data_IF_056837411321
#
_entry.id   IF_056837411321
#
_cell.length_a   1.000
_cell.length_b   1.000
_cell.length_c   1.000
_cell.angle_alpha   90.00
_cell.angle_beta   90.00
_cell.angle_gamma   90.00
#
_symmetry.space_group_name_H-M   'P 1'
#
loop_
_entity.id
_entity.type
_entity.pdbx_description
1 polymer ?
#
# COMPACT_ATOMS: atom_id res chain seq x y z
N UNK A 1 -15.62 -25.66 -9.43
CA UNK A 1 -15.01 -24.43 -9.34
C UNK A 1 -14.54 -24.17 -10.83
N UNK A 2 -14.86 -23.09 -11.55
CA UNK A 2 -15.53 -23.24 -12.58
C UNK A 2 -13.78 -22.68 -12.93
N UNK A 3 -12.88 -22.50 -14.28
CA UNK A 3 -11.55 -22.44 -14.60
C UNK A 3 -11.33 -21.31 -14.63
N UNK A 4 -11.99 -20.45 -14.82
CA UNK A 4 -12.34 -18.78 -14.69
C UNK A 4 -11.89 -18.50 -13.22
N UNK A 5 -12.50 -19.22 -11.95
CA UNK A 5 -12.03 -18.91 -10.65
C UNK A 5 -10.69 -19.46 -10.25
N UNK A 6 -10.28 -20.45 -11.03
CA UNK A 6 -9.22 -20.92 -10.84
C UNK A 6 -7.92 -20.19 -11.18
N UNK A 7 -8.31 -19.29 -11.82
CA UNK A 7 -7.11 -18.37 -12.59
C UNK A 7 -7.21 -17.23 -11.13
N UNK A 8 -8.34 -16.69 -11.20
CA UNK A 8 -8.17 -15.80 -10.08
C UNK A 8 -7.17 -15.58 -8.75
N UNK A 9 -7.46 -17.05 -8.27
CA UNK A 9 -7.41 -17.62 -7.30
C UNK A 9 -6.02 -17.30 -7.02
N UNK A 10 -4.89 -17.64 -8.27
CA UNK A 10 -3.77 -18.24 -8.73
C UNK A 10 -3.08 -16.38 -8.72
N UNK A 11 -3.80 -15.58 -9.24
CA UNK A 11 -3.08 -14.58 -9.27
C UNK A 11 -3.42 -13.72 -7.76
N UNK A 12 -4.29 -13.70 -6.91
CA UNK A 12 -4.68 -13.78 -5.66
C UNK A 12 -3.37 -13.87 -4.97
N UNK A 13 -2.63 -15.51 -4.95
CA UNK A 13 -2.22 -15.84 -4.14
C UNK A 13 -0.52 -15.30 -5.13
N UNK A 14 -0.77 -15.40 -5.92
CA UNK A 14 0.65 -14.24 -6.18
C UNK A 14 0.80 -13.34 -5.19
N UNK A 15 0.21 -12.05 -5.53
CA UNK A 15 -0.16 -10.77 -5.25
C UNK A 15 0.25 -10.74 -3.72
N UNK A 16 -0.28 -12.05 -3.06
CA UNK A 16 -0.18 -11.87 -1.52
C UNK A 16 1.09 -12.15 -1.14
N UNK A 17 1.89 -13.07 -2.05
CA UNK A 17 3.37 -13.32 -2.02
C UNK A 17 4.26 -12.57 -2.03
N UNK A 18 4.07 -11.38 -3.29
CA UNK A 18 4.74 -10.06 -3.35
C UNK A 18 4.51 -8.97 -2.44
N UNK A 19 3.30 -9.21 -1.98
CA UNK A 19 2.97 -8.10 -0.77
C UNK A 19 3.91 -8.78 0.50
N UNK A 20 3.86 -9.46 0.65
CA UNK A 20 4.41 -10.25 1.84
C UNK A 20 6.33 -10.14 1.78
N UNK A 21 6.78 -10.45 0.77
CA UNK A 21 7.99 -9.81 0.19
C UNK A 21 8.31 -8.33 -0.05
N UNK A 22 7.13 -7.90 -0.07
CA UNK A 22 7.34 -6.11 -0.49
C UNK A 22 7.70 -5.93 1.08
N UNK A 23 6.85 -6.23 2.24
CA UNK A 23 7.03 -5.88 3.63
C UNK A 23 8.27 -6.43 4.25
N UNK A 24 8.83 -7.56 3.80
CA UNK A 24 10.20 -8.09 4.51
C UNK A 24 11.21 -6.87 3.67
N UNK A 25 11.14 -6.51 2.84
CA UNK A 25 12.21 -5.90 1.85
C UNK A 25 12.26 -4.67 2.65
N UNK A 26 11.30 -3.90 2.66
CA UNK A 26 10.60 -2.32 3.15
C UNK A 26 11.12 -2.69 4.78
N UNK A 27 11.57 -3.22 5.32
CA UNK A 27 11.87 -3.90 6.47
C UNK A 27 11.23 -2.83 7.77
N UNK A 28 9.65 -2.60 7.34
CA UNK A 28 8.90 -2.33 8.20
C UNK A 28 8.81 -2.87 9.34
N UNK A 29 8.87 -2.73 10.37
CA UNK A 29 9.34 -3.43 11.43
C UNK A 29 7.85 -3.31 12.26
N UNK A 30 7.29 -4.71 12.54
CA UNK A 30 5.86 -4.43 12.14
C UNK A 30 5.44 -5.14 14.33
N UNK A 31 6.58 -5.18 14.92
CA UNK A 31 7.05 -6.02 16.36
C UNK A 31 6.30 -4.48 17.53
N UNK A 32 5.69 -3.52 17.01
CA UNK A 32 5.27 -2.33 18.20
C UNK A 32 3.94 -2.76 18.92
N UNK A 33 4.26 -2.87 20.60
CA UNK A 33 2.94 -2.89 21.51
C UNK A 33 2.06 -1.82 21.33
N UNK A 34 2.94 -0.50 20.39
CA UNK A 34 2.43 0.61 20.83
C UNK A 34 2.54 1.37 19.32
N UNK A 35 1.73 2.55 19.17
CA UNK A 35 1.61 3.46 17.65
C UNK A 35 2.75 4.40 18.07
N UNK A 36 4.03 3.82 17.17
CA UNK A 36 5.07 4.62 16.82
C UNK A 36 4.95 6.17 16.19
N UNK A 37 5.30 6.94 16.31
CA UNK A 37 5.67 7.96 15.59
C UNK A 37 6.59 7.91 14.54
N UNK A 38 6.47 7.67 13.56
CA UNK A 38 7.03 8.28 12.35
C UNK A 38 7.82 9.35 12.59
N UNK A 39 9.22 9.63 11.91
CA UNK A 39 10.17 10.94 12.10
C UNK A 39 9.71 11.11 10.95
N UNK A 40 8.54 11.01 9.70
CA UNK A 40 7.45 11.35 8.60
C UNK A 40 6.78 12.49 9.19
N UNK A 41 5.97 12.51 10.33
CA UNK A 41 4.86 13.15 11.19
C UNK A 41 5.78 14.15 12.55
N UNK A 42 6.82 13.69 12.63
CA UNK A 42 7.49 14.64 13.92
C UNK A 42 8.10 16.37 13.10
N UNK A 43 6.80 17.20 13.40
CA UNK A 43 6.86 18.11 12.32
C UNK A 43 6.10 19.17 12.30
N UNK A 44 4.67 18.79 12.95
CA UNK A 44 3.49 19.22 12.28
C UNK A 44 2.66 20.73 13.73
N UNK A 45 4.09 21.54 14.16
CA UNK A 45 4.05 22.29 14.64
C UNK A 45 4.76 23.34 13.97
N UNK A 46 4.05 23.70 13.22
CA UNK A 46 4.68 25.06 12.36
C UNK A 46 6.11 25.96 12.32
N UNK A 47 6.89 25.14 11.31
CA UNK A 47 8.44 24.99 11.63
C UNK A 47 8.32 25.26 9.94
N UNK A 48 8.60 26.79 9.45
CA UNK A 48 8.77 27.62 8.07
C UNK A 48 9.87 27.04 7.15
N UNK A 49 10.49 25.68 7.70
CA UNK A 49 11.33 24.95 7.18
C UNK A 49 10.81 23.63 6.09
N UNK A 50 9.37 23.51 6.08
CA UNK A 50 8.72 22.64 5.45
C UNK A 50 8.62 22.49 3.94
N UNK A 51 9.75 22.61 3.46
CA UNK A 51 10.46 22.41 2.01
C UNK A 51 10.51 20.47 2.06
N UNK A 52 9.61 20.25 1.27
CA UNK A 52 9.50 18.73 1.26
C UNK A 52 10.95 18.25 0.77
N UNK A 53 11.49 19.16 -0.41
CA UNK A 53 13.01 19.11 -1.10
C UNK A 53 13.89 19.71 -0.78
N UNK A 54 15.27 18.42 -0.49
CA UNK A 54 16.14 18.65 -0.65
C UNK A 54 17.19 19.05 -1.88
N UNK A 55 17.16 20.23 -2.50
CA UNK A 55 18.36 19.94 -3.47
C UNK A 55 18.10 19.20 -5.13
N UNK A 56 16.60 19.32 -5.07
CA UNK A 56 15.71 18.87 -6.13
C UNK A 56 15.15 17.18 -5.65
N UNK A 57 15.71 16.48 -4.44
CA UNK A 57 15.23 15.14 -4.30
C UNK A 57 14.28 15.20 -3.04
N UNK A 58 13.56 14.01 -2.55
CA UNK A 58 12.53 13.79 -1.69
C UNK A 58 13.24 14.47 -0.17
N UNK A 59 12.95 15.19 0.66
CA UNK A 59 14.24 14.96 2.20
C UNK A 59 13.94 13.06 2.34
N UNK A 60 14.13 12.60 3.19
CA UNK A 60 13.91 11.63 3.75
C UNK A 60 13.27 11.25 4.99
N UNK A 61 13.62 12.22 5.65
CA UNK A 61 12.11 12.61 6.72
C UNK A 61 10.67 12.66 6.28
N UNK A 62 10.48 13.20 4.67
CA UNK A 62 8.76 13.59 4.42
C UNK A 62 8.20 12.29 4.17
N UNK A 63 7.17 12.95 4.10
CA UNK A 63 5.92 11.52 4.04
C UNK A 63 5.86 11.43 2.61
N UNK A 64 6.14 12.20 1.62
CA UNK A 64 6.29 11.15 0.16
C UNK A 64 7.00 10.56 -0.10
N UNK A 65 8.60 10.90 0.32
CA UNK A 65 9.63 9.89 0.54
C UNK A 65 9.16 8.58 0.99
N UNK A 66 8.72 8.31 2.21
CA UNK A 66 8.65 7.32 2.72
C UNK A 66 7.53 6.58 2.03
N UNK A 67 6.73 7.40 1.55
CA UNK A 67 5.62 6.50 0.37
C UNK A 67 5.65 6.01 -0.68
N UNK A 68 6.63 7.55 -1.49
CA UNK A 68 6.82 7.13 -2.85
C UNK A 68 8.13 5.84 -2.79
N UNK A 69 9.22 6.01 -1.93
CA UNK A 69 10.65 5.69 -1.90
C UNK A 69 10.68 4.42 -1.14
N UNK A 70 10.39 4.75 0.36
CA UNK A 70 10.56 3.79 0.85
C UNK A 70 9.53 2.29 0.36
N UNK A 71 8.16 2.72 0.52
CA UNK A 71 7.10 1.81 0.81
C UNK A 71 6.55 1.76 -0.56
N UNK A 72 7.00 2.30 -1.75
CA UNK A 72 6.35 2.68 -3.12
C UNK A 72 5.93 0.94 -3.58
N UNK A 73 7.43 0.32 -3.40
CA UNK A 73 7.13 -0.66 -3.83
C UNK A 73 5.79 -1.97 -3.12
N UNK A 74 5.77 -1.80 -2.07
CA UNK A 74 4.06 -2.33 -1.18
C UNK A 74 2.34 -1.73 -1.95
N UNK A 75 2.98 -0.19 -2.59
CA UNK A 75 1.50 0.39 -2.75
C UNK A 75 1.30 -0.39 -4.15
N UNK A 76 1.90 -0.85 -4.94
CA UNK A 76 1.73 -1.49 -6.25
C UNK A 76 0.15 -2.19 -6.06
N UNK A 77 1.00 -3.40 -6.03
CA UNK A 77 0.36 -4.90 -5.07
C UNK A 77 -0.99 -4.56 -4.08
N UNK A 78 -0.95 -3.72 -3.07
CA UNK A 78 -2.03 -3.06 -2.50
C UNK A 78 -3.08 -2.39 -3.34
N UNK A 79 -2.49 -1.43 -4.34
CA UNK A 79 -3.14 -0.73 -5.17
C UNK A 79 -4.02 -1.62 -6.13
N UNK A 80 -3.47 -2.52 -6.82
CA UNK A 80 -4.27 -3.89 -7.67
C UNK A 80 -5.35 -4.69 -6.81
N UNK A 81 -4.59 -4.83 -5.10
CA UNK A 81 -5.92 -5.54 -4.29
C UNK A 81 -7.08 -4.83 -4.10
N UNK A 82 -6.60 -3.70 -3.75
CA UNK A 82 -7.61 -2.52 -3.36
C UNK A 82 -8.79 -2.40 -4.51
N UNK A 83 -8.42 -1.70 -5.76
CA UNK A 83 -9.21 -1.64 -6.93
C UNK A 83 -9.91 -3.40 -7.20
N UNK A 84 -9.24 -4.48 -6.95
CA UNK A 84 -9.76 -5.71 -7.98
C UNK A 84 -10.94 -6.07 -6.78
N UNK A 85 -11.14 -5.62 -5.18
CA UNK A 85 -12.20 -6.03 -4.63
C UNK A 85 -13.18 -4.69 -4.95
N UNK A 86 -13.08 -3.50 -4.73
CA UNK A 86 -14.32 -2.59 -5.61
C UNK A 86 -14.36 -3.10 -6.68
N UNK A 87 -13.95 -3.49 -7.79
CA UNK A 87 -14.58 -3.82 -9.18
C UNK A 87 -15.35 -5.27 -8.93
N UNK A 88 -14.88 -6.03 -8.25
CA UNK A 88 -15.43 -7.34 -7.68
C UNK A 88 -16.65 -7.12 -7.22
N UNK A 89 -16.62 -6.38 -6.10
CA UNK A 89 -17.73 -6.31 -5.07
C UNK A 89 -18.99 -5.52 -5.95
N UNK A 90 -18.46 -4.54 -6.92
CA UNK A 90 -19.91 -4.20 -7.83
C UNK A 90 -20.31 -5.07 -8.70
N UNK A 91 -19.31 -5.77 -9.56
CA UNK A 91 -20.01 -7.14 -10.18
C UNK A 91 -20.81 -8.19 -9.31
N UNK A 92 -20.79 -8.26 -8.36
CA UNK A 92 -21.18 -9.48 -7.86
C UNK A 92 -22.60 -8.48 -6.82
N UNK A 93 -22.46 -7.46 -6.78
CA UNK A 93 -23.95 -6.94 -6.36
C UNK A 93 -25.04 -5.97 -7.50
N UNK A 94 -24.56 -6.37 -9.02
CA UNK A 94 -25.14 -6.45 -9.79
C UNK A 94 -25.74 -7.84 -9.96
N UNK A 95 -25.10 -8.75 -9.97
CA UNK A 95 -25.07 -10.31 -10.58
C UNK A 95 -27.00 -10.25 -8.92
N UNK A 96 -26.69 -10.48 -7.76
CA UNK A 96 -27.19 -10.39 -6.95
C UNK A 96 -28.66 -9.60 -7.25
N UNK A 97 -28.63 -8.14 -7.84
CA UNK A 97 -29.88 -7.63 -8.52
C UNK A 97 -30.62 -8.19 -9.78
N UNK A 98 -29.70 -8.83 -10.45
CA UNK A 98 -30.27 -9.66 -11.83
C UNK A 98 -31.07 -11.03 -11.80
N UNK A 99 -30.93 -11.54 -10.56
CA UNK A 99 -31.77 -12.56 -9.65
C UNK A 99 -32.71 -12.05 -8.88
#
# INVERSE_FOLDING_TARGET
>A
MSKRSSKGLVVVGILLVVLIGGIFVSNIETNYDEPQGLPTFAGTEHDPDQDIFDGGELKENSLPYAVFEEYGFVLIPLALLMFGAMVGGVVISKEEVEE
#
